data_IF_276245342271
#
_entry.id   IF_276245342271
#
_cell.length_a   1.000
_cell.length_b   1.000
_cell.length_c   1.000
_cell.angle_alpha   90.00
_cell.angle_beta   90.00
_cell.angle_gamma   90.00
#
_symmetry.space_group_name_H-M   'P 1'
#
loop_
_entity.id
_entity.type
_entity.pdbx_description
1 polymer ?
#
# COMPACT_ATOMS: atom_id res chain seq x y z
N UNK A 1 -3.06 0.20 -11.74
CA UNK A 1 -2.75 1.42 -12.73
C UNK A 1 -1.39 2.24 -12.92
N UNK A 2 -1.54 3.00 -11.94
CA UNK A 2 -0.49 3.80 -11.66
C UNK A 2 1.41 3.04 -11.54
N UNK A 3 0.96 1.97 -10.28
CA UNK A 3 2.54 1.62 -10.16
C UNK A 3 2.38 0.85 -11.25
N UNK A 4 2.27 0.23 -12.24
CA UNK A 4 2.66 -0.32 -13.76
C UNK A 4 3.31 0.32 -14.78
N UNK A 5 2.23 1.53 -14.81
CA UNK A 5 2.84 2.78 -15.36
C UNK A 5 4.67 2.95 -15.13
N UNK A 6 4.40 3.22 -14.17
CA UNK A 6 5.80 4.11 -13.46
C UNK A 6 6.78 2.45 -13.46
N UNK A 7 6.56 1.65 -12.96
CA UNK A 7 7.28 0.09 -13.17
C UNK A 7 7.66 0.24 -14.60
N UNK A 8 7.16 0.21 -15.56
CA UNK A 8 7.85 0.11 -17.27
C UNK A 8 8.63 1.22 -17.11
N UNK A 9 8.36 2.49 -17.25
CA UNK A 9 9.26 3.36 -17.41
C UNK A 9 10.36 3.56 -16.58
N UNK A 10 11.03 2.67 -15.73
CA UNK A 10 11.80 2.66 -14.82
C UNK A 10 12.49 1.52 -15.43
N UNK A 11 11.63 0.40 -15.90
CA UNK A 11 12.21 -0.69 -15.90
C UNK A 11 13.10 -0.55 -17.59
N UNK A 12 12.75 0.54 -18.50
CA UNK A 12 13.14 0.91 -19.45
C UNK A 12 14.56 1.79 -19.51
N UNK A 13 14.79 2.35 -18.20
CA UNK A 13 16.15 2.83 -17.74
C UNK A 13 17.59 1.98 -17.86
N UNK A 14 18.59 2.62 -18.16
CA UNK A 14 19.84 1.52 -17.68
C UNK A 14 20.12 1.44 -16.11
N UNK A 15 20.80 0.22 -15.92
CA UNK A 15 20.84 -0.08 -14.52
C UNK A 15 21.67 1.55 -13.59
N UNK A 16 22.25 1.88 -14.77
CA UNK A 16 23.41 2.84 -13.46
C UNK A 16 22.73 4.13 -13.29
N UNK A 17 21.19 3.96 -14.28
CA UNK A 17 20.75 5.57 -14.06
C UNK A 17 19.24 5.46 -13.09
N UNK A 18 19.20 3.68 -12.02
CA UNK A 18 18.27 3.30 -11.28
C UNK A 18 18.24 3.55 -10.15
N UNK A 19 19.08 4.87 -9.17
CA UNK A 19 19.67 4.86 -8.33
C UNK A 19 18.76 5.21 -7.44
N UNK A 20 17.82 6.25 -7.54
CA UNK A 20 16.82 7.02 -6.68
C UNK A 20 15.92 5.71 -6.22
N UNK A 21 15.69 5.44 -4.57
CA UNK A 21 14.47 4.65 -4.67
C UNK A 21 13.25 4.86 -4.85
N UNK A 22 12.39 4.25 -5.23
CA UNK A 22 11.14 5.07 -5.20
C UNK A 22 10.10 4.27 -3.97
N UNK A 23 9.57 4.75 -3.23
CA UNK A 23 8.58 4.52 -2.26
C UNK A 23 7.34 4.33 -2.55
N UNK A 24 7.08 3.08 -2.51
CA UNK A 24 5.32 2.36 -2.62
C UNK A 24 4.75 2.49 -1.44
N UNK A 25 3.59 3.10 -1.29
CA UNK A 25 2.98 3.37 0.23
C UNK A 25 1.62 2.81 -0.01
N UNK A 26 0.88 1.48 0.86
CA UNK A 26 -0.18 1.58 0.88
C UNK A 26 -1.08 1.62 2.76
N UNK A 27 -1.91 2.89 2.26
CA UNK A 27 -2.41 3.12 3.74
C UNK A 27 -3.99 2.04 4.12
N UNK A 28 -3.71 1.02 4.75
CA UNK A 28 -4.90 -0.20 5.27
C UNK A 28 -5.65 0.88 6.57
N UNK A 29 -6.91 0.95 6.58
CA UNK A 29 -7.61 1.53 7.67
C UNK A 29 -8.72 0.46 8.72
N UNK A 30 -8.24 -0.44 8.54
CA UNK A 30 -8.45 -1.68 9.54
C UNK A 30 -10.10 -1.68 9.70
N UNK A 31 -10.58 -1.70 8.86
CA UNK A 31 -11.80 -2.25 8.31
C UNK A 31 -11.50 -3.47 7.61
N UNK A 32 -10.56 -3.90 6.96
CA UNK A 32 -10.32 -5.01 5.98
C UNK A 32 -10.52 -6.51 6.69
N UNK A 33 -11.03 -7.53 5.83
CA UNK A 33 -11.82 -8.70 6.57
C UNK A 33 -10.15 -9.40 6.71
N UNK A 34 -9.54 -10.05 7.70
CA UNK A 34 -8.57 -10.78 7.54
C UNK A 34 -7.92 -12.02 6.60
N UNK A 35 -8.47 -12.43 5.52
CA UNK A 35 -8.72 -12.67 4.12
C UNK A 35 -7.76 -11.64 3.49
N UNK A 36 -8.87 -10.20 3.15
CA UNK A 36 -8.30 -9.54 2.33
C UNK A 36 -6.92 -8.69 2.93
N UNK A 37 -6.64 -8.42 4.33
CA UNK A 37 -5.17 -8.12 4.65
C UNK A 37 -4.52 -9.22 4.58
N UNK A 38 -4.57 -10.65 4.66
CA UNK A 38 -3.64 -11.74 4.08
C UNK A 38 -2.96 -11.74 2.06
N UNK A 39 -4.34 -10.82 1.68
CA UNK A 39 -3.92 -11.05 -0.09
C UNK A 39 -3.36 -9.69 -0.31
N UNK A 40 -3.51 -8.62 0.33
CA UNK A 40 -2.77 -6.92 0.59
C UNK A 40 -1.43 -7.27 0.55
N UNK A 41 -0.80 -8.39 2.17
CA UNK A 41 0.09 -8.56 2.38
C UNK A 41 1.13 -9.24 1.71
N UNK A 42 0.25 -10.26 0.57
CA UNK A 42 1.14 -11.03 -0.41
C UNK A 42 1.41 -10.33 -1.63
N UNK A 43 0.60 -10.08 -1.97
CA UNK A 43 0.15 -8.83 -3.42
C UNK A 43 1.86 -7.65 -2.63
N UNK A 44 2.19 -7.00 -1.49
CA UNK A 44 3.18 -6.05 -1.69
C UNK A 44 4.48 -7.21 -1.41
N UNK A 45 4.26 -7.96 -0.52
CA UNK A 45 5.59 -9.57 -0.85
C UNK A 45 5.75 -9.14 -2.23
N UNK A 46 4.77 -9.68 -3.26
CA UNK A 46 5.27 -10.21 -4.42
C UNK A 46 5.86 -8.83 -5.39
N UNK A 47 5.38 -7.71 -5.28
CA UNK A 47 5.52 -6.53 -5.59
C UNK A 47 7.08 -6.24 -5.37
N UNK A 48 7.85 -5.97 -3.91
CA UNK A 48 9.02 -6.47 -3.49
C UNK A 48 9.80 -7.27 -4.04
N UNK A 49 9.51 -8.36 -4.34
CA UNK A 49 10.17 -9.62 -4.61
C UNK A 49 10.53 -9.15 -6.59
N UNK A 50 9.84 -9.21 -7.16
CA UNK A 50 9.57 -8.74 -8.52
C UNK A 50 10.78 -7.67 -8.78
N UNK A 51 10.72 -6.60 -7.82
CA UNK A 51 11.69 -5.41 -7.67
C UNK A 51 12.81 -5.93 -7.83
N UNK A 52 13.29 -6.53 -6.96
CA UNK A 52 14.77 -6.99 -6.17
C UNK A 52 15.13 -7.79 -7.73
N UNK A 53 14.34 -8.50 -8.05
CA UNK A 53 14.73 -9.26 -9.25
C UNK A 53 15.18 -8.91 -10.43
N UNK A 54 14.45 -7.53 -10.72
CA UNK A 54 14.47 -6.58 -11.93
C UNK A 54 15.15 -5.74 -11.52
N UNK A 55 15.95 -5.66 -10.49
CA UNK A 55 16.96 -4.24 -10.03
C UNK A 55 16.31 -2.84 -9.99
N UNK A 56 15.07 -2.94 -9.87
CA UNK A 56 14.77 -1.81 -9.80
C UNK A 56 14.62 -1.39 -8.53
N UNK A 57 14.14 0.08 -8.29
CA UNK A 57 15.11 0.81 -6.56
C UNK A 57 13.26 0.99 -5.86
N UNK A 58 12.44 0.15 -6.35
CA UNK A 58 11.42 -0.02 -5.76
C UNK A 58 11.22 -0.70 -3.99
N UNK A 59 10.62 0.59 -3.24
CA UNK A 59 10.61 -0.15 -1.48
C UNK A 59 8.88 0.01 -1.20
N UNK A 60 8.81 -1.22 -0.76
CA UNK A 60 7.30 -1.24 -0.41
C UNK A 60 7.40 -1.20 0.84
N UNK A 61 6.23 -0.50 1.74
CA UNK A 61 5.96 -0.57 2.79
C UNK A 61 4.31 -0.81 2.65
N UNK A 62 3.94 -1.63 3.83
CA UNK A 62 2.77 -1.43 4.28
C UNK A 62 2.59 -0.52 5.62
N UNK A 63 1.20 0.26 5.17
CA UNK A 63 1.04 1.37 6.34
C UNK A 63 -0.18 0.91 7.03
N UNK A 64 0.01 0.60 8.65
CA UNK A 64 -0.99 0.45 9.00
C UNK A 64 -1.59 1.56 10.47
N UNK A 65 -3.04 1.67 10.99
CA UNK A 65 -3.17 2.01 11.50
C UNK A 65 -2.74 2.17 13.03
N UNK A 66 -2.43 2.76 14.17
CA UNK A 66 -2.34 2.20 15.24
C UNK A 66 -3.84 1.95 15.85
N UNK A 67 -4.41 1.15 17.06
CA UNK A 67 -5.08 0.97 17.65
C UNK A 67 -6.23 2.19 18.14
N UNK A 68 -5.74 2.96 18.24
CA UNK A 68 -6.64 4.20 18.60
C UNK A 68 -6.83 5.16 17.55
N UNK A 69 -5.97 4.88 15.83
CA UNK A 69 -6.41 5.44 14.74
C UNK A 69 -7.15 4.91 13.89
N UNK A 70 -7.50 3.52 14.80
CA UNK A 70 -8.37 2.46 13.62
C UNK A 70 -10.08 2.64 13.53
N UNK A 71 -10.54 2.44 12.53
CA UNK A 71 -11.88 2.78 12.40
C UNK A 71 -12.97 2.55 13.27
N UNK A 72 -12.70 1.24 13.84
CA UNK A 72 -13.18 0.69 14.72
C UNK A 72 -13.35 0.89 15.93
N UNK A 73 -11.70 1.45 16.75
CA UNK A 73 -11.91 2.64 17.52
C UNK A 73 -12.74 3.63 17.61
N UNK A 74 -12.40 4.68 16.75
CA UNK A 74 -12.83 5.86 16.43
C UNK A 74 -14.52 5.74 16.24
N UNK A 75 -15.38 4.78 15.86
CA UNK A 75 -16.74 4.25 15.26
C UNK A 75 -17.09 4.02 17.02
N UNK A 76 -16.67 3.04 17.53
CA UNK A 76 -16.92 2.07 18.67
C UNK A 76 -16.97 2.73 19.93
N UNK A 77 -15.21 3.11 19.88
CA UNK A 77 -14.37 2.99 20.97
C UNK A 77 -14.51 4.83 21.39
N UNK A 78 -15.20 5.61 20.40
CA UNK A 78 -15.30 7.07 21.06
C UNK A 78 -16.32 7.76 20.61
N UNK A 79 -17.43 6.80 20.18
CA UNK A 79 -18.69 7.09 19.32
C UNK A 79 -18.74 8.28 18.19
N UNK A 80 -17.85 7.94 17.57
CA UNK A 80 -17.49 9.33 15.94
C UNK A 80 -18.48 8.69 15.39
N UNK A 81 -19.25 9.65 14.46
CA UNK A 81 -20.28 8.76 13.34
C UNK A 81 -19.42 8.28 12.22
N UNK A 82 -19.68 6.95 11.69
CA UNK A 82 -19.02 6.91 10.64
C UNK A 82 -19.56 7.08 9.58
N UNK A 83 -18.54 7.70 8.18
CA UNK A 83 -18.74 8.68 6.91
C UNK A 83 -19.74 7.95 6.53
N UNK A 84 -21.09 8.83 6.61
CA UNK A 84 -22.51 8.83 6.01
C UNK A 84 -22.02 9.11 4.69
N UNK A 85 -22.22 7.84 3.74
CA UNK A 85 -22.53 8.69 2.23
C UNK A 85 -23.89 9.13 1.86
N UNK A 86 -23.46 10.34 1.98
CA UNK A 86 -24.66 11.64 1.18
C UNK A 86 -24.01 11.74 -0.05
N UNK A 87 -25.16 11.56 -0.89
CA UNK A 87 -24.76 10.98 -2.26
C UNK A 87 -24.75 9.66 -3.22
N UNK A 88 -25.79 9.44 -3.76
CA UNK A 88 -26.06 7.82 -4.50
C UNK A 88 -26.13 8.67 -6.02
#
# INVERSE_FOLDING_TARGET
>A
MMLKLLWDAIAELPLEERTNPIHVLTSEVGVETPAMTAYISRTLQKIQENADKQNLPFVVHSVQPLMRESYWYKVIGRGVLPPMSLYS
#
